data_IF_111491226327
#
_entry.id   IF_111491226327
#
_cell.length_a   1.000
_cell.length_b   1.000
_cell.length_c   1.000
_cell.angle_alpha   90.00
_cell.angle_beta   90.00
_cell.angle_gamma   90.00
#
_symmetry.space_group_name_H-M   'P 1'
#
loop_
_entity.id
_entity.type
_entity.pdbx_description
1 polymer ?
#
# COMPACT_ATOMS: atom_id res chain seq x y z
N UNK A 1 -27.27 3.64 15.16
CA UNK A 1 -25.84 3.40 14.70
C UNK A 1 -24.79 3.74 15.89
N UNK A 2 -24.08 3.09 15.72
CA UNK A 2 -23.10 3.18 16.69
C UNK A 2 -21.76 4.47 16.30
N UNK A 3 -21.65 5.34 17.42
CA UNK A 3 -20.91 6.53 16.78
C UNK A 3 -19.06 5.73 16.48
N UNK A 4 -18.46 6.41 15.56
CA UNK A 4 -17.34 6.82 14.85
C UNK A 4 -16.39 6.25 16.22
N UNK A 5 -15.44 5.63 16.39
CA UNK A 5 -15.23 5.38 17.43
C UNK A 5 -13.46 6.22 17.44
N UNK A 6 -13.40 7.08 18.41
CA UNK A 6 -11.96 7.76 18.64
C UNK A 6 -11.44 6.90 19.90
N UNK A 7 -10.19 6.80 19.52
CA UNK A 7 -9.29 6.03 20.40
C UNK A 7 -7.71 6.80 20.85
N UNK A 8 -7.02 7.05 21.60
CA UNK A 8 -6.13 7.07 22.29
C UNK A 8 -4.64 6.17 22.08
N UNK A 9 -3.75 7.20 21.55
CA UNK A 9 -2.71 6.18 21.48
C UNK A 9 -1.54 7.30 21.74
N UNK A 10 -0.35 6.73 21.62
CA UNK A 10 1.24 7.42 21.95
C UNK A 10 1.30 8.56 21.29
N UNK A 11 0.76 9.35 20.10
CA UNK A 11 1.22 9.83 19.72
C UNK A 11 0.45 11.07 19.39
N UNK A 12 -1.04 10.65 19.88
CA UNK A 12 -2.42 11.44 19.21
C UNK A 12 -3.18 10.33 19.69
N UNK A 13 -4.40 11.09 19.27
CA UNK A 13 -6.03 10.62 18.72
C UNK A 13 -6.03 10.13 17.07
N UNK A 14 -6.92 8.78 17.18
CA UNK A 14 -7.56 8.64 16.07
C UNK A 14 -8.81 7.66 15.58
N UNK A 15 -9.54 8.67 15.23
CA UNK A 15 -11.03 8.31 14.54
C UNK A 15 -11.47 7.16 13.45
N UNK A 16 -11.64 5.88 14.15
CA UNK A 16 -11.91 5.17 13.28
C UNK A 16 -12.94 4.86 12.30
N UNK A 17 -13.58 3.49 11.90
CA UNK A 17 -15.16 3.52 11.58
C UNK A 17 -15.84 1.94 12.37
N UNK A 18 -16.86 2.50 12.56
CA UNK A 18 -17.55 1.14 12.77
C UNK A 18 -18.37 0.09 11.24
N UNK A 19 -17.75 -0.29 11.00
CA UNK A 19 -18.23 -1.66 10.02
C UNK A 19 -19.06 -3.14 10.05
N UNK A 20 -20.62 -2.70 10.63
CA UNK A 20 -21.46 -3.76 10.60
C UNK A 20 -20.57 -4.32 12.58
N UNK A 21 -20.75 -3.43 12.95
CA UNK A 21 -20.18 -3.69 14.40
C UNK A 21 -18.52 -4.69 15.03
N UNK A 22 -18.02 -4.01 13.90
CA UNK A 22 -16.36 -3.99 14.20
C UNK A 22 -15.59 -2.92 13.82
N UNK A 23 -14.85 -2.43 14.98
CA UNK A 23 -14.28 -0.98 14.87
C UNK A 23 -12.88 -1.16 14.22
N UNK A 24 -12.93 -0.70 13.25
CA UNK A 24 -11.64 -0.60 11.93
C UNK A 24 -10.55 0.39 12.20
N UNK A 25 -9.64 0.68 12.28
CA UNK A 25 -8.94 1.60 11.76
C UNK A 25 -7.79 0.56 11.12
N UNK A 26 -7.76 2.18 10.01
CA UNK A 26 -6.70 1.74 8.64
C UNK A 26 -5.70 3.49 8.32
N UNK A 27 -4.31 2.74 8.46
CA UNK A 27 -3.39 4.00 7.81
C UNK A 27 -3.05 4.66 9.29
N UNK A 28 -3.21 3.78 10.27
CA UNK A 28 -2.42 4.33 11.53
C UNK A 28 -0.78 4.52 11.56
N UNK A 29 -0.01 5.54 11.95
CA UNK A 29 0.97 5.74 12.08
C UNK A 29 1.91 4.65 13.03
N UNK A 30 3.12 3.98 12.64
CA UNK A 30 3.48 3.20 13.66
C UNK A 30 5.39 3.88 14.03
N UNK A 31 5.38 4.68 12.52
CA UNK A 31 6.95 4.81 12.54
C UNK A 31 6.67 6.72 11.62
N UNK A 32 8.01 6.86 11.81
CA UNK A 32 7.68 8.47 10.94
C UNK A 32 8.65 7.73 9.63
N UNK A 33 8.06 8.47 8.75
CA UNK A 33 7.87 8.07 7.03
C UNK A 33 9.56 7.96 6.68
N UNK A 34 10.08 6.83 6.49
CA UNK A 34 11.99 6.36 6.25
C UNK A 34 11.92 7.11 5.11
N UNK A 35 11.93 8.49 4.81
CA UNK A 35 12.40 9.25 3.22
C UNK A 35 13.18 10.25 3.32
N UNK A 36 14.10 10.67 2.77
CA UNK A 36 15.54 11.52 2.49
C UNK A 36 16.37 10.89 3.51
N UNK A 37 16.83 11.67 4.51
CA UNK A 37 18.25 11.16 5.00
C UNK A 37 17.80 9.84 6.25
N UNK A 38 15.91 9.83 6.28
CA UNK A 38 15.61 8.60 7.27
C UNK A 38 15.66 7.31 6.44
N UNK A 39 15.47 7.26 5.01
CA UNK A 39 16.05 6.16 4.27
C UNK A 39 17.50 5.02 4.58
N UNK A 40 17.35 4.21 5.01
CA UNK A 40 18.66 3.19 5.04
C UNK A 40 19.07 3.34 6.46
N UNK A 41 17.79 3.94 7.42
CA UNK A 41 18.47 3.50 8.81
C UNK A 41 16.78 3.06 9.63
N UNK A 42 17.25 2.63 10.58
CA UNK A 42 16.28 2.21 11.40
C UNK A 42 14.73 3.30 11.45
N UNK A 43 13.82 2.53 12.08
CA UNK A 43 12.60 3.34 12.00
C UNK A 43 12.49 3.74 13.24
N UNK A 44 12.10 5.40 12.73
CA UNK A 44 12.33 6.95 14.07
C UNK A 44 10.83 6.36 14.13
N UNK A 45 10.46 6.78 15.60
CA UNK A 45 9.23 6.99 15.96
C UNK A 45 8.34 8.16 15.45
N UNK A 46 7.10 8.38 15.73
CA UNK A 46 6.03 8.82 15.03
C UNK A 46 6.01 10.27 15.82
N UNK A 47 6.24 10.91 14.85
CA UNK A 47 5.90 12.33 15.38
C UNK A 47 4.52 12.87 15.94
N UNK A 48 4.51 13.19 17.44
CA UNK A 48 2.81 13.35 18.10
C UNK A 48 2.20 14.46 17.36
N UNK A 49 0.90 14.06 17.13
CA UNK A 49 0.18 15.24 16.78
C UNK A 49 -0.96 15.75 17.80
N UNK A 50 -1.79 17.00 17.60
CA UNK A 50 -2.89 17.33 18.10
C UNK A 50 -4.17 17.18 17.47
N UNK A 51 -5.20 17.20 17.98
CA UNK A 51 -6.39 16.80 17.33
C UNK A 51 -6.64 14.99 17.18
N UNK A 52 -8.04 15.09 16.44
CA UNK A 52 -8.21 13.61 16.21
C UNK A 52 -7.71 13.22 14.78
N UNK A 53 -7.09 12.12 14.67
CA UNK A 53 -6.42 11.81 13.20
C UNK A 53 -7.73 10.97 12.33
N UNK A 54 -8.33 10.68 11.50
CA UNK A 54 -8.91 9.84 10.60
C UNK A 54 -8.05 9.03 10.37
N UNK A 55 -8.48 7.78 10.82
CA UNK A 55 -8.11 6.48 10.11
C UNK A 55 -9.34 5.56 9.93
N UNK A 56 -9.89 6.03 8.08
CA UNK A 56 -11.32 5.74 7.86
C UNK A 56 -10.46 4.86 6.73
N UNK A 57 -9.02 5.04 5.90
CA UNK A 57 -8.51 4.70 4.39
C UNK A 57 -6.95 4.29 4.78
N UNK A 58 -6.70 3.36 4.36
CA UNK A 58 -5.25 2.72 3.76
C UNK A 58 -4.40 4.12 3.80
N UNK A 59 -2.88 3.67 3.90
CA UNK A 59 -1.96 4.34 3.86
C UNK A 59 -1.25 3.75 2.44
N UNK A 60 -0.11 4.52 1.37
CA UNK A 60 0.06 4.15 0.49
C UNK A 60 1.19 2.90 1.27
N UNK A 61 1.45 2.14 0.33
CA UNK A 61 2.75 0.72 0.54
C UNK A 61 3.83 0.84 0.24
N UNK A 62 4.63 0.30 0.63
CA UNK A 62 6.40 0.29 0.22
C UNK A 62 5.97 0.39 -1.28
N UNK A 63 7.00 1.18 -2.19
CA UNK A 63 7.30 0.74 -3.32
C UNK A 63 7.49 -0.43 -3.38
N UNK A 64 6.83 -1.30 -4.14
CA UNK A 64 7.66 -3.13 -5.03
C UNK A 64 7.84 -2.71 -6.34
N UNK A 65 8.95 -3.29 -6.87
CA UNK A 65 8.60 -3.54 -8.56
C UNK A 65 7.67 -3.63 -8.93
N UNK A 66 6.77 -3.43 -9.78
CA UNK A 66 5.66 -3.72 -10.37
C UNK A 66 5.33 -5.21 -10.06
N UNK A 67 4.62 -5.85 -9.75
CA UNK A 67 4.01 -6.93 -9.78
C UNK A 67 2.45 -7.17 -9.87
N UNK A 68 2.33 -6.38 -11.37
CA UNK A 68 1.25 -6.15 -11.70
C UNK A 68 1.03 -7.78 -12.44
N UNK A 69 -0.60 -8.15 -13.05
CA UNK A 69 -0.65 -9.31 -13.74
C UNK A 69 -0.09 -8.77 -15.29
N UNK A 70 0.15 -7.80 -15.66
CA UNK A 70 0.78 -7.68 -16.61
C UNK A 70 2.19 -8.18 -17.18
N UNK A 71 3.55 -7.22 -15.50
CA UNK A 71 4.50 -7.59 -15.84
C UNK A 71 4.42 -9.31 -15.50
N UNK A 72 3.66 -10.24 -15.00
CA UNK A 72 3.57 -11.29 -14.73
C UNK A 72 3.45 -12.38 -15.81
N UNK A 73 2.50 -11.51 -17.05
CA UNK A 73 2.89 -12.24 -18.47
C UNK A 73 3.55 -11.74 -19.18
N UNK A 74 4.17 -10.73 -19.39
CA UNK A 74 4.99 -10.32 -20.05
C UNK A 74 6.56 -11.29 -20.06
N UNK A 75 6.79 -11.16 -18.18
CA UNK A 75 7.67 -12.36 -17.85
C UNK A 75 7.67 -13.82 -18.10
N UNK A 76 6.60 -13.72 -18.46
CA UNK A 76 5.95 -15.71 -18.91
C UNK A 76 6.04 -15.69 -20.18
N UNK A 77 5.76 -14.57 -20.61
CA UNK A 77 5.76 -14.57 -22.60
C UNK A 77 7.40 -15.06 -22.70
N UNK A 78 7.81 -14.39 -22.56
CA UNK A 78 9.56 -13.82 -22.91
C UNK A 78 10.24 -15.02 -22.18
N UNK A 79 9.86 -15.82 -20.96
CA UNK A 79 10.72 -16.63 -20.72
C UNK A 79 10.46 -17.82 -20.92
N UNK A 80 9.55 -17.91 -22.41
CA UNK A 80 9.47 -19.36 -23.01
C UNK A 80 10.68 -19.43 -24.20
N UNK A 81 11.25 -18.80 -24.93
CA UNK A 81 12.33 -18.87 -25.45
C UNK A 81 11.77 -18.55 -26.78
N UNK A 82 10.69 -17.81 -27.01
CA UNK A 82 9.84 -18.06 -29.04
C UNK A 82 10.91 -16.61 -29.44
N UNK A 83 11.09 -16.77 -30.63
CA UNK A 83 11.29 -16.01 -31.43
C UNK A 83 10.52 -14.48 -31.12
N UNK A 84 11.07 -13.51 -31.59
CA UNK A 84 10.58 -12.37 -31.36
C UNK A 84 9.14 -11.91 -32.40
N UNK A 85 8.40 -12.34 -33.21
CA UNK A 85 7.59 -12.35 -33.73
C UNK A 85 6.39 -12.85 -32.82
N UNK A 86 6.66 -14.49 -32.68
CA UNK A 86 5.90 -15.47 -31.51
C UNK A 86 5.42 -14.13 -30.32
N UNK A 87 6.56 -13.66 -29.64
CA UNK A 87 6.57 -13.08 -28.11
C UNK A 87 5.29 -12.23 -28.86
N UNK A 88 5.94 -10.87 -29.39
CA UNK A 88 4.99 -9.64 -29.56
C UNK A 88 3.73 -9.79 -29.91
N UNK A 89 3.49 -11.53 -31.11
CA UNK A 89 2.08 -11.66 -31.75
C UNK A 89 0.93 -12.08 -30.49
N UNK A 90 1.59 -12.53 -29.84
CA UNK A 90 1.01 -13.23 -28.04
C UNK A 90 0.53 -12.10 -27.24
N UNK A 91 1.69 -11.25 -26.93
CA UNK A 91 1.37 -9.53 -26.50
C UNK A 91 0.41 -8.83 -27.03
N UNK A 92 0.39 -9.53 -27.97
CA UNK A 92 -0.81 -8.05 -28.60
C UNK A 92 -1.86 -8.68 -28.92
N UNK A 93 -2.06 -10.29 -28.83
CA UNK A 93 -3.13 -10.99 -28.58
C UNK A 93 -4.20 -11.01 -27.05
N UNK A 94 -3.14 -10.79 -26.21
CA UNK A 94 -3.40 -10.61 -24.36
C UNK A 94 -3.62 -9.27 -24.22
N UNK A 95 -3.41 -8.27 -25.39
CA UNK A 95 -3.09 -6.94 -24.91
C UNK A 95 -2.40 -6.63 -23.98
N UNK A 96 -1.11 -7.41 -23.55
CA UNK A 96 -0.35 -6.98 -22.54
C UNK A 96 1.03 -6.56 -23.51
N UNK A 97 1.61 -5.31 -23.22
CA UNK A 97 2.43 -4.74 -23.94
C UNK A 97 3.06 -3.31 -23.02
#
# INVERSE_FOLDING_TARGET
MAAEPIVSVKAGQLQGVNQKGIFVFKGMPFAAPPVGERRWRPPQPVESWIGVRPAAKFSPTAYQRGTGFQTFIDTLIDGQGWGFARREGVKLLLKVA
#
